data_IF_936825704553
#
_entry.id   IF_936825704553
#
_cell.length_a   1.000
_cell.length_b   1.000
_cell.length_c   1.000
_cell.angle_alpha   90.00
_cell.angle_beta   90.00
_cell.angle_gamma   90.00
#
_symmetry.space_group_name_H-M   'P 1'
#
loop_
_entity.id
_entity.type
_entity.pdbx_description
1 polymer ?
#
# COMPACT_ATOMS: atom_id res chain seq x y z
N UNK A 1 15.40 -9.22 -9.09
CA UNK A 1 16.73 -8.36 -8.46
C UNK A 1 16.31 -7.21 -7.71
N UNK A 2 15.71 -7.10 -6.33
CA UNK A 2 15.87 -5.57 -5.78
C UNK A 2 17.14 -5.15 -5.36
N UNK A 3 17.65 -3.96 -6.02
CA UNK A 3 18.74 -3.56 -5.22
C UNK A 3 19.00 -3.47 -3.72
N UNK A 4 19.84 -4.20 -3.32
CA UNK A 4 19.90 -4.40 -1.81
C UNK A 4 20.33 -2.94 -0.93
N UNK A 5 20.65 -2.13 -1.72
CA UNK A 5 20.94 -0.62 -1.45
C UNK A 5 19.81 -0.01 -0.45
N UNK A 6 20.18 0.48 0.66
CA UNK A 6 19.34 1.33 1.49
C UNK A 6 19.04 2.87 1.07
N UNK A 7 18.15 3.33 1.15
CA UNK A 7 17.55 4.46 0.42
C UNK A 7 16.85 5.62 0.84
N UNK A 8 17.10 6.28 1.14
CA UNK A 8 15.87 7.46 1.40
C UNK A 8 14.58 7.51 0.83
N UNK A 9 13.42 8.19 1.37
CA UNK A 9 12.35 8.15 0.75
C UNK A 9 11.91 8.73 -0.44
N UNK A 10 13.04 10.09 -0.67
CA UNK A 10 13.20 10.55 -1.84
C UNK A 10 13.36 9.82 -3.20
N UNK A 11 14.67 9.29 -2.82
CA UNK A 11 15.04 8.26 -3.66
C UNK A 11 14.40 6.92 -4.12
N UNK A 12 13.64 6.64 -3.16
CA UNK A 12 12.79 5.30 -3.43
C UNK A 12 11.66 6.43 -4.38
N UNK A 13 10.62 7.34 -4.05
CA UNK A 13 9.56 7.59 -4.87
C UNK A 13 10.10 7.84 -6.23
N UNK A 14 11.21 8.64 -6.22
CA UNK A 14 11.71 8.72 -7.93
C UNK A 14 11.49 7.36 -8.78
N UNK A 15 12.22 6.30 -7.93
CA UNK A 15 12.07 4.58 -8.61
C UNK A 15 11.08 3.92 -8.57
N UNK A 16 9.92 4.69 -7.64
CA UNK A 16 8.64 4.09 -7.85
C UNK A 16 7.84 3.48 -9.19
N UNK A 17 8.40 4.19 -10.01
CA UNK A 17 7.54 3.69 -11.48
C UNK A 17 8.69 3.40 -12.00
N UNK A 18 10.06 3.18 -11.56
CA UNK A 18 10.52 1.65 -12.70
C UNK A 18 9.90 0.48 -12.37
N UNK A 19 9.98 -0.26 -13.59
CA UNK A 19 9.73 -1.64 -13.37
C UNK A 19 10.61 -2.50 -12.58
N UNK A 20 11.34 -2.24 -11.84
CA UNK A 20 12.25 -2.96 -10.71
C UNK A 20 11.52 -2.61 -8.97
N UNK A 21 10.93 -1.67 -8.85
CA UNK A 21 10.32 -0.83 -7.93
C UNK A 21 8.80 -1.16 -7.53
N UNK A 22 7.62 -1.82 -8.82
CA UNK A 22 6.80 -2.04 -9.44
C UNK A 22 5.83 -2.66 -7.57
N UNK A 23 6.62 -3.67 -7.31
CA UNK A 23 5.75 -4.46 -6.08
C UNK A 23 7.04 -4.43 -4.68
N UNK A 24 7.50 -3.77 -4.85
CA UNK A 24 8.57 -3.37 -3.58
C UNK A 24 7.50 -2.55 -2.39
N UNK A 25 7.85 -2.83 -1.50
CA UNK A 25 7.54 -1.90 -0.38
C UNK A 25 9.11 -1.49 0.40
N UNK A 26 8.74 -0.34 0.91
CA UNK A 26 10.32 0.29 1.39
C UNK A 26 9.90 0.19 2.89
N UNK A 27 11.11 -0.43 3.43
CA UNK A 27 11.16 -0.84 5.07
C UNK A 27 12.33 -0.39 5.85
N UNK A 28 12.28 0.68 6.71
CA UNK A 28 13.68 1.62 7.32
C UNK A 28 14.76 1.51 6.03
N UNK A 29 14.47 1.83 5.19
CA UNK A 29 14.88 2.29 3.82
C UNK A 29 15.83 1.10 2.97
N UNK A 30 15.21 -0.42 3.27
CA UNK A 30 15.52 -1.25 2.62
C UNK A 30 14.46 -1.77 1.93
N UNK A 31 14.56 -1.96 0.29
CA UNK A 31 13.70 -2.10 -0.57
C UNK A 31 13.09 -3.69 -0.27
N UNK A 32 12.09 -4.04 0.12
CA UNK A 32 11.30 -6.03 -0.04
C UNK A 32 10.36 -5.39 -0.74
N UNK A 33 10.75 -6.96 -2.00
CA UNK A 33 9.53 -7.50 -2.73
C UNK A 33 8.11 -8.05 -2.04
N UNK A 34 7.00 -7.66 -2.32
CA UNK A 34 5.67 -8.09 -1.62
C UNK A 34 5.89 -9.77 -2.15
N UNK A 35 5.63 -10.55 -1.65
CA UNK A 35 5.22 -11.83 -1.88
C UNK A 35 4.64 -12.05 -3.09
N UNK A 36 4.21 -13.33 -3.58
CA UNK A 36 3.61 -14.02 -4.08
C UNK A 36 2.59 -14.94 -3.21
N UNK A 37 1.22 -14.00 -3.72
CA UNK A 37 -0.17 -14.30 -2.72
C UNK A 37 -0.15 -15.59 -3.23
N UNK A 38 -1.35 -16.40 -2.45
CA UNK A 38 -1.46 -17.43 -1.76
C UNK A 38 -2.84 -17.75 -2.76
N UNK A 39 -3.63 -18.70 -3.85
CA UNK A 39 -4.52 -18.61 -4.08
C UNK A 39 -6.08 -18.24 -3.54
N UNK A 40 -6.01 -18.74 -2.31
CA UNK A 40 -6.93 -17.74 -1.33
C UNK A 40 -6.91 -16.82 -0.74
N UNK A 41 -5.50 -16.69 -0.69
CA UNK A 41 -5.41 -14.96 -0.10
C UNK A 41 -5.77 -14.03 -1.69
N UNK A 42 -5.47 -14.23 -2.63
CA UNK A 42 -5.75 -13.91 -3.71
C UNK A 42 -7.37 -13.90 -4.21
N UNK A 43 -8.03 -14.96 -4.15
CA UNK A 43 -9.33 -14.87 -3.96
C UNK A 43 -10.45 -14.21 -3.34
N UNK A 44 -10.09 -14.27 -2.18
CA UNK A 44 -10.64 -13.37 -0.61
C UNK A 44 -10.01 -11.54 -1.06
N UNK A 45 -8.81 -11.13 -1.63
CA UNK A 45 -8.67 -9.81 -2.29
C UNK A 45 -9.62 -9.09 -3.29
N UNK A 46 -9.58 -10.19 -3.58
CA UNK A 46 -10.78 -9.93 -5.14
C UNK A 46 -12.33 -9.87 -4.65
N UNK A 47 -12.58 -10.59 -3.86
CA UNK A 47 -14.11 -10.48 -3.19
C UNK A 47 -13.78 -9.32 -2.30
N UNK A 48 -13.65 -8.69 -1.74
CA UNK A 48 -12.75 -7.69 -1.10
C UNK A 48 -12.99 -6.30 -1.52
N UNK A 49 -12.14 -6.21 -2.75
CA UNK A 49 -12.30 -5.33 -3.92
C UNK A 49 -13.40 -5.00 -4.71
N UNK A 50 -14.18 -5.43 -4.51
CA UNK A 50 -15.64 -5.56 -5.57
C UNK A 50 -16.72 -5.38 -4.07
N UNK A 51 -16.56 -5.51 -2.70
CA UNK A 51 -17.55 -5.10 -1.69
C UNK A 51 -17.40 -4.21 -1.10
N UNK A 52 -16.33 -3.91 -1.46
CA UNK A 52 -15.70 -2.19 -0.87
C UNK A 52 -16.02 -1.28 -1.79
N UNK A 53 -15.22 -1.65 -2.74
CA UNK A 53 -15.11 -0.29 -4.38
C UNK A 53 -16.36 -0.48 -5.11
N UNK A 54 -17.84 -1.32 -4.84
CA UNK A 54 -19.22 -0.95 -4.66
C UNK A 54 -19.80 -0.09 -3.61
N UNK A 55 -19.47 -0.45 -2.18
CA UNK A 55 -20.17 0.39 -1.18
C UNK A 55 -19.63 1.97 -1.16
N UNK A 56 -18.50 2.06 -1.44
CA UNK A 56 -17.45 3.54 -1.88
C UNK A 56 -18.18 4.33 -2.22
N UNK A 57 -18.68 6.13 -2.69
CA UNK A 57 -18.95 6.81 -3.72
C UNK A 57 -17.67 7.25 -3.96
N UNK A 58 -18.00 7.01 -5.26
CA UNK A 58 -16.94 7.29 -6.53
C UNK A 58 -16.92 8.63 -6.77
N UNK A 59 -17.51 9.27 -6.27
CA UNK A 59 -17.50 11.10 -6.79
C UNK A 59 -16.56 11.42 -5.57
N UNK A 60 -16.59 10.97 -4.68
CA UNK A 60 -15.10 11.24 -3.17
C UNK A 60 -14.43 10.43 -2.85
N UNK A 61 -14.65 8.84 -3.53
CA UNK A 61 -13.24 8.20 -3.47
C UNK A 61 -12.82 7.74 -4.34
N UNK A 62 -11.78 6.72 -4.16
CA UNK A 62 -10.87 5.87 -5.32
C UNK A 62 -10.21 4.69 -4.57
N UNK A 63 -10.62 3.63 -4.63
CA UNK A 63 -10.03 2.42 -4.36
C UNK A 63 -8.95 1.93 -4.81
N UNK A 64 -7.60 1.32 -4.61
CA UNK A 64 -6.68 0.36 -4.63
C UNK A 64 -6.66 -0.42 -4.15
N UNK A 65 -6.40 -1.47 -5.23
CA UNK A 65 -5.84 -2.75 -4.56
C UNK A 65 -4.25 -3.18 -5.00
N UNK A 66 -3.68 -3.92 -4.08
CA UNK A 66 -2.02 -4.48 -4.36
C UNK A 66 -1.07 -2.86 -5.30
N UNK A 67 -1.73 -1.78 -5.09
CA UNK A 67 -0.56 -0.99 -6.09
C UNK A 67 -0.20 0.31 -4.93
N UNK A 68 -1.49 0.74 -4.35
CA UNK A 68 -1.31 2.14 -3.68
C UNK A 68 0.32 1.88 -2.53
N UNK A 69 0.75 2.81 -2.70
CA UNK A 69 2.06 3.09 -1.96
C UNK A 69 2.33 3.84 -0.48
N UNK A 70 1.75 3.57 0.46
CA UNK A 70 1.35 4.72 1.29
C UNK A 70 2.62 5.24 2.42
N UNK A 71 3.47 5.91 2.42
CA UNK A 71 4.23 6.33 2.99
C UNK A 71 4.16 6.71 4.51
N UNK A 72 4.49 5.06 5.30
CA UNK A 72 4.55 5.50 6.88
C UNK A 72 5.69 6.25 7.88
N UNK A 73 5.88 6.82 8.97
CA UNK A 73 6.55 6.97 9.58
C UNK A 73 7.76 6.15 9.59
N UNK A 74 9.17 6.73 10.06
CA UNK A 74 10.35 5.72 9.30
C UNK A 74 10.22 5.74 7.81
N UNK A 75 11.91 5.65 7.69
CA UNK A 75 11.90 5.14 6.21
C UNK A 75 11.12 4.26 5.56
N UNK A 76 9.62 4.59 5.09
CA UNK A 76 8.60 3.02 4.90
C UNK A 76 7.34 3.59 3.66
N UNK A 77 7.39 2.70 3.10
CA UNK A 77 5.95 2.65 2.23
C UNK A 77 6.01 1.62 2.12
N UNK A 78 4.69 0.97 2.27
CA UNK A 78 4.05 -0.08 2.38
C UNK A 78 2.81 -0.25 1.25
N UNK A 79 2.61 -1.39 0.84
CA UNK A 79 1.45 -1.00 -0.53
C UNK A 79 0.30 -2.29 0.30
N UNK A 80 -0.77 -1.90 0.94
CA UNK A 80 -1.73 -2.92 1.18
C UNK A 80 -2.55 -3.40 -0.08
N UNK A 81 -2.95 -4.07 0.54
CA UNK A 81 -4.19 -5.27 0.24
C UNK A 81 -5.30 -4.36 -0.81
N UNK A 82 -5.84 -3.23 0.13
CA UNK A 82 -6.88 -2.61 0.16
C UNK A 82 -6.45 -1.49 0.46
N UNK A 83 -7.00 -0.15 -0.50
CA UNK A 83 -6.83 1.14 -0.11
C UNK A 83 -8.17 2.16 -0.51
N UNK A 84 -8.50 3.03 0.45
CA UNK A 84 -9.56 3.83 -0.34
C UNK A 84 -8.89 5.17 0.03
N UNK A 85 -8.89 6.15 -1.54
CA UNK A 85 -8.29 7.22 -1.03
C UNK A 85 -9.09 8.57 -1.44
N UNK A 86 -9.22 9.50 -0.55
CA UNK A 86 -10.13 10.56 -1.45
C UNK A 86 -9.81 10.99 -3.03
N UNK A 87 -10.55 10.82 -3.56
CA UNK A 87 -11.00 11.18 -5.13
C UNK A 87 -9.71 12.51 -5.39
N UNK A 88 -10.10 13.38 -4.66
CA UNK A 88 -9.27 14.75 -5.12
C UNK A 88 -7.82 15.04 -4.90
N UNK A 89 -7.17 13.48 -4.26
CA UNK A 89 -5.77 13.48 -4.50
C UNK A 89 -5.62 12.59 -5.11
N UNK A 90 -6.15 11.34 -4.96
CA UNK A 90 -5.96 10.25 -6.05
C UNK A 90 -6.00 10.49 -7.25
N UNK A 91 -6.68 11.60 -7.66
CA UNK A 91 -6.77 11.91 -9.45
C UNK A 91 -6.12 13.32 -9.18
N UNK A 92 -5.51 14.30 -8.68
CA UNK A 92 -4.72 15.12 -8.45
C UNK A 92 -3.67 15.44 -9.56
N UNK A 93 -3.01 14.35 -10.09
CA UNK A 93 -1.70 14.29 -11.22
C UNK A 93 -1.67 12.82 -11.38
N UNK A 94 -3.05 12.30 -12.47
CA UNK A 94 -2.60 11.29 -13.18
C UNK A 94 -1.40 9.88 -14.18
N UNK A 95 -0.28 11.21 -13.64
CA UNK A 95 0.87 10.38 -14.62
C UNK A 95 1.96 10.23 -13.33
N UNK A 96 1.51 10.80 -12.05
CA UNK A 96 2.47 10.71 -11.01
C UNK A 96 2.36 9.04 -10.53
N UNK A 97 3.57 8.79 -9.75
CA UNK A 97 3.45 7.41 -8.62
C UNK A 97 2.20 7.31 -8.49
N UNK A 98 1.32 6.13 -7.66
CA UNK A 98 0.35 6.25 -6.58
C UNK A 98 1.12 5.89 -4.99
N UNK A 99 1.62 7.25 -4.94
CA UNK A 99 2.24 7.28 -3.47
C UNK A 99 1.54 8.28 -2.76
N UNK A 100 1.04 7.98 -1.60
CA UNK A 100 0.75 8.70 -1.15
C UNK A 100 1.32 9.03 0.53
N UNK A 101 1.57 10.49 0.71
CA UNK A 101 1.80 10.77 2.09
C UNK A 101 0.61 10.88 3.45
N UNK A 102 -0.59 11.38 3.19
CA UNK A 102 -1.52 11.82 4.02
C UNK A 102 -2.41 10.49 4.26
N UNK A 103 -2.54 10.40 5.23
CA UNK A 103 -3.70 9.18 6.52
C UNK A 103 -4.97 9.05 5.14
N UNK A 104 -5.14 7.77 5.47
CA UNK A 104 -6.11 7.32 4.16
C UNK A 104 -7.45 6.78 5.05
N UNK A 105 -9.03 6.97 4.42
CA UNK A 105 -9.86 7.09 5.15
C UNK A 105 -10.46 5.07 5.42
N UNK A 106 -9.45 4.38 4.74
CA UNK A 106 -9.77 2.84 5.14
C UNK A 106 -8.26 2.35 4.15
N UNK A 107 -7.64 1.24 4.76
CA UNK A 107 -6.93 0.32 4.55
C UNK A 107 -7.10 -1.07 5.47
N UNK A 108 -6.67 -2.23 4.39
CA UNK A 108 -6.60 -3.43 4.85
C UNK A 108 -5.57 -4.14 4.27
N UNK A 109 -5.09 -4.78 5.63
CA UNK A 109 -4.07 -6.20 5.06
C UNK A 109 -4.98 -7.68 5.11
N UNK A 110 -4.84 -8.48 4.37
CA UNK A 110 -5.50 -9.62 4.35
C UNK A 110 -4.86 -10.83 5.47
N UNK A 111 -5.11 -11.13 6.33
CA UNK A 111 -4.08 -12.02 6.93
C UNK A 111 -3.94 -13.43 6.70
N UNK A 112 -3.00 -13.70 6.16
CA UNK A 112 -2.33 -14.94 5.74
C UNK A 112 -1.39 -15.77 6.89
N UNK A 113 -1.03 -17.10 6.45
CA UNK A 113 0.32 -17.95 7.01
C UNK A 113 1.67 -17.05 7.17
N UNK A 114 1.39 -16.40 6.40
CA UNK A 114 3.06 -16.17 5.34
C UNK A 114 3.53 -14.84 5.67
N UNK A 115 2.40 -13.95 6.05
CA UNK A 115 2.81 -12.59 5.92
C UNK A 115 1.92 -12.06 6.97
N UNK A 116 1.09 -12.70 7.96
CA UNK A 116 0.43 -12.35 9.15
C UNK A 116 1.04 -11.64 10.10
N UNK A 117 1.77 -12.06 10.92
CA UNK A 117 3.09 -11.95 11.50
C UNK A 117 3.68 -10.53 11.33
N UNK A 118 3.58 -10.37 10.08
CA UNK A 118 4.35 -9.16 9.78
C UNK A 118 3.69 -8.13 9.69
N UNK A 119 2.45 -8.50 9.25
CA UNK A 119 1.51 -7.71 8.57
C UNK A 119 1.00 -7.13 9.91
N UNK A 120 0.71 -7.78 11.37
CA UNK A 120 0.44 -7.56 12.34
C UNK A 120 1.09 -6.77 13.00
N UNK A 121 2.64 -7.06 13.08
CA UNK A 121 3.43 -6.70 13.96
C UNK A 121 4.25 -5.13 13.65
N UNK A 122 3.88 -5.07 12.59
CA UNK A 122 5.00 -3.68 11.48
C UNK A 122 3.99 -2.88 10.83
N UNK A 123 3.09 -3.57 9.84
CA UNK A 123 1.96 -2.69 8.98
C UNK A 123 1.24 -1.86 9.64
N UNK A 124 0.04 -2.75 10.34
CA UNK A 124 -1.04 -2.08 10.97
C UNK A 124 -0.62 -1.12 12.00
N UNK A 125 0.56 -1.35 13.16
CA UNK A 125 1.16 -0.24 13.89
C UNK A 125 1.51 0.80 12.79
N UNK A 126 2.23 0.51 11.39
CA UNK A 126 2.90 1.86 10.72
C UNK A 126 1.39 2.74 10.60
N UNK A 127 0.21 1.88 9.67
CA UNK A 127 -1.17 2.54 9.61
C UNK A 127 -1.47 3.29 11.02
N UNK A 128 -1.84 2.84 11.93
CA UNK A 128 -2.16 3.59 13.31
C UNK A 128 -1.30 5.18 13.20
N UNK A 129 -0.33 4.99 13.40
CA UNK A 129 1.30 5.64 13.81
C UNK A 129 1.05 6.61 12.60
N UNK A 130 0.72 6.36 11.08
CA UNK A 130 0.12 7.17 10.36
C UNK A 130 -1.10 8.39 10.04
N UNK A 131 -2.01 7.73 11.11
CA UNK A 131 -2.97 8.50 11.85
C UNK A 131 -4.41 7.82 10.35
N UNK A 132 -4.14 6.53 9.73
CA UNK A 132 -5.01 5.89 9.01
C UNK A 132 -6.35 5.93 9.86
N UNK A 133 -7.56 5.99 9.12
CA UNK A 133 -9.03 6.09 9.79
C UNK A 133 -9.47 4.93 10.30
N UNK A 134 -9.93 3.27 9.14
CA UNK A 134 -9.82 2.46 9.68
C UNK A 134 -9.16 1.67 9.04
N UNK A 135 -8.35 0.60 9.71
CA UNK A 135 -7.68 -0.35 9.46
C UNK A 135 -7.88 -1.94 10.37
#
# INVERSE_FOLDING_TARGET
MVVSQRMDNATYERNAVDFRYLRTELHDGVPVEKPVMSRIHGDLGAELTIVVGSSVDRSRFRLRSNHAKLAVPGRSYFIPDVAVLPASVALADPISADLYHDPVPFVVEIWSPFTGDYDAAIKLPGYRLRGDAEI
#
